data_IF_157839459186
#
_entry.id   IF_157839459186
#
_cell.length_a   1.000
_cell.length_b   1.000
_cell.length_c   1.000
_cell.angle_alpha   90.00
_cell.angle_beta   90.00
_cell.angle_gamma   90.00
#
_symmetry.space_group_name_H-M   'P 1'
#
loop_
_entity.id
_entity.type
_entity.pdbx_description
1 polymer ?
#
# COMPACT_ATOMS: atom_id res chain seq x y z
N UNK A 1 30.80 22.59 -14.67
CA UNK A 1 30.00 21.95 -15.71
C UNK A 1 29.67 21.27 -15.06
N UNK A 2 28.24 21.12 -14.60
CA UNK A 2 27.65 19.96 -13.54
C UNK A 2 26.84 19.08 -14.48
N UNK A 3 27.44 17.81 -14.55
CA UNK A 3 27.16 16.47 -15.12
C UNK A 3 25.00 16.26 -14.26
N UNK A 4 24.39 16.61 -15.51
CA UNK A 4 23.15 16.22 -15.08
C UNK A 4 22.67 14.53 -14.52
N UNK A 5 22.66 14.94 -13.35
CA UNK A 5 22.22 13.17 -12.92
C UNK A 5 21.02 12.61 -13.56
N UNK A 6 20.34 12.74 -14.31
CA UNK A 6 19.30 11.74 -14.92
C UNK A 6 18.83 10.59 -13.81
N UNK A 7 17.59 12.37 -13.31
CA UNK A 7 17.21 11.30 -11.64
C UNK A 7 15.71 10.94 -12.56
N UNK A 8 16.45 9.07 -12.96
CA UNK A 8 15.59 8.10 -13.54
C UNK A 8 14.47 7.51 -12.10
N UNK A 9 14.58 7.84 -11.77
CA UNK A 9 12.97 8.04 -10.77
C UNK A 9 11.71 7.87 -11.30
N UNK A 10 11.12 7.32 -12.14
CA UNK A 10 9.77 7.41 -12.39
C UNK A 10 9.01 7.52 -11.70
N UNK A 11 8.64 8.98 -11.31
CA UNK A 11 7.61 9.01 -10.04
C UNK A 11 6.32 9.55 -10.93
N UNK A 12 5.64 8.64 -10.86
CA UNK A 12 3.82 9.61 -11.78
C UNK A 12 2.83 10.03 -10.47
N UNK A 13 2.85 10.78 -10.80
CA UNK A 13 1.37 11.53 -10.23
C UNK A 13 -0.05 11.18 -11.08
N UNK A 14 -1.06 11.05 -10.14
CA UNK A 14 -1.96 10.83 -11.09
C UNK A 14 -3.17 12.11 -10.46
N UNK A 15 -3.93 12.53 -11.38
CA UNK A 15 -4.82 13.56 -11.17
C UNK A 15 -5.66 13.84 -11.96
N UNK A 16 -6.86 13.78 -11.55
CA UNK A 16 -7.90 12.92 -10.69
C UNK A 16 -6.94 11.76 -9.86
N UNK A 17 -6.77 11.29 -9.11
CA UNK A 17 -6.24 10.42 -8.59
C UNK A 17 -7.12 8.91 -9.37
N UNK A 18 -6.46 7.44 -9.96
CA UNK A 18 -7.00 6.10 -10.06
C UNK A 18 -7.82 5.60 -9.00
N UNK A 19 -8.95 4.51 -9.24
CA UNK A 19 -8.54 3.23 -8.82
C UNK A 19 -8.20 2.31 -8.79
N UNK A 20 -7.69 2.05 -8.40
CA UNK A 20 -6.66 0.22 -8.01
C UNK A 20 -7.21 -0.76 -7.38
N UNK A 21 -7.13 -2.05 -7.30
CA UNK A 21 -6.66 -2.81 -6.55
C UNK A 21 -5.78 -2.89 -5.18
N UNK A 22 -5.86 -3.14 -4.47
CA UNK A 22 -4.21 -3.31 -3.59
C UNK A 22 -4.00 -4.63 -3.10
N UNK A 23 -3.58 -5.44 -2.76
CA UNK A 23 -3.12 -6.97 -2.65
C UNK A 23 -2.49 -6.46 -0.94
N UNK A 24 -3.21 -6.96 -0.06
CA UNK A 24 -3.55 -6.82 1.17
C UNK A 24 -2.34 -7.27 1.93
N UNK A 25 -1.47 -8.54 1.18
CA UNK A 25 -0.60 -9.14 1.44
C UNK A 25 0.69 -9.18 1.45
N UNK A 26 0.94 -8.57 0.19
CA UNK A 26 1.99 -7.95 -0.26
C UNK A 26 2.27 -6.98 0.29
N UNK A 27 1.02 -6.04 0.89
CA UNK A 27 1.45 -4.54 1.47
C UNK A 27 2.17 -5.06 3.44
N UNK A 28 2.23 -6.28 3.51
CA UNK A 28 2.78 -6.53 5.12
C UNK A 28 1.87 -6.71 6.09
N UNK A 29 0.54 -6.10 5.25
CA UNK A 29 -0.29 -6.17 6.87
C UNK A 29 -1.14 -7.45 7.06
N UNK A 30 -0.44 -8.80 6.45
CA UNK A 30 -1.01 -10.16 6.93
C UNK A 30 -0.79 -10.39 8.22
N UNK A 31 0.33 -9.43 8.70
CA UNK A 31 0.82 -10.33 10.04
C UNK A 31 0.47 -9.55 11.99
N UNK A 32 -0.22 -8.51 11.46
CA UNK A 32 -0.72 -7.27 12.48
C UNK A 32 -2.36 -7.86 13.18
N UNK A 33 -2.70 -8.58 12.17
CA UNK A 33 -4.24 -8.67 12.73
C UNK A 33 -4.93 -10.11 12.69
N UNK A 34 -4.90 -10.33 14.35
CA UNK A 34 -5.76 -11.37 15.06
C UNK A 34 -6.95 -11.51 14.66
N UNK A 35 -7.28 -12.32 13.73
CA UNK A 35 -8.91 -12.83 13.57
C UNK A 35 -9.78 -12.70 14.87
N UNK A 36 -10.46 -11.59 14.94
CA UNK A 36 -11.50 -11.61 16.14
C UNK A 36 -12.60 -12.50 16.61
N UNK A 37 -12.64 -13.95 15.89
CA UNK A 37 -13.15 -15.33 16.00
C UNK A 37 -12.56 -16.14 17.08
N UNK A 38 -11.37 -15.80 17.46
CA UNK A 38 -10.55 -16.63 18.88
C UNK A 38 -10.57 -15.74 20.35
N UNK A 39 -11.08 -15.13 20.57
CA UNK A 39 -11.53 -14.28 21.49
C UNK A 39 -12.57 -14.16 22.01
N UNK A 40 -13.25 -14.90 23.19
CA UNK A 40 -14.12 -15.00 24.05
C UNK A 40 -15.37 -13.57 24.62
N UNK A 41 -14.32 -12.49 23.77
CA UNK A 41 -15.07 -11.24 24.10
C UNK A 41 -14.93 -10.56 22.95
N UNK A 42 -15.97 -9.87 22.15
CA UNK A 42 -15.96 -8.79 20.79
C UNK A 42 -16.14 -7.45 21.15
N UNK A 43 -14.95 -6.97 21.67
CA UNK A 43 -14.63 -5.49 21.74
C UNK A 43 -14.36 -5.08 20.43
N UNK A 44 -14.86 -4.09 19.91
CA UNK A 44 -14.90 -3.37 19.10
C UNK A 44 -13.92 -2.49 19.42
N UNK A 45 -12.61 -2.34 19.66
CA UNK A 45 -11.50 -1.59 19.67
C UNK A 45 -11.30 -1.25 17.98
N UNK A 46 -11.66 -0.01 18.06
CA UNK A 46 -11.31 0.20 16.21
C UNK A 46 -10.55 -0.46 15.30
N UNK A 47 -11.06 -1.27 14.57
CA UNK A 47 -10.59 -2.50 13.80
C UNK A 47 -11.07 -2.02 11.95
N UNK A 48 -9.90 -1.57 10.81
CA UNK A 48 -10.38 -2.11 9.64
C UNK A 48 -10.48 -3.43 9.40
N UNK A 49 -11.76 -3.50 8.44
CA UNK A 49 -11.75 -4.60 7.51
C UNK A 49 -11.00 -5.05 6.77
N UNK A 50 -10.10 -5.09 6.91
CA UNK A 50 -8.86 -5.69 5.83
C UNK A 50 -9.27 -7.03 5.10
N UNK A 51 -9.35 -7.04 3.75
CA UNK A 51 -9.85 -8.31 3.08
C UNK A 51 -8.08 -8.68 2.15
N UNK A 52 -8.49 -9.37 1.69
CA UNK A 52 -6.64 -10.39 1.15
C UNK A 52 -6.49 -8.78 0.21
N UNK A 53 -7.78 -8.46 -0.94
CA UNK A 53 -8.14 -7.28 -2.06
C UNK A 53 -8.63 -6.31 -1.34
N UNK A 54 -8.21 -5.01 -1.52
CA UNK A 54 -9.11 -4.29 -1.70
C UNK A 54 -9.04 -2.59 -2.32
N UNK A 55 -9.92 -2.44 -2.48
CA UNK A 55 -10.18 -1.27 -3.44
C UNK A 55 -9.68 0.02 -3.11
N UNK A 56 -8.97 1.04 -3.49
CA UNK A 56 -8.07 2.24 -3.17
C UNK A 56 -8.01 3.26 -3.81
N UNK A 57 -7.52 4.41 -4.16
CA UNK A 57 -6.80 5.24 -5.26
C UNK A 57 -5.39 5.58 -4.91
N UNK A 58 -5.19 5.67 -6.35
CA UNK A 58 -3.58 5.57 -6.52
C UNK A 58 -3.67 7.15 -7.15
N UNK A 59 -2.68 8.24 -5.91
CA UNK A 59 -2.55 9.20 -6.09
C UNK A 59 -1.28 9.38 -6.83
N UNK A 60 -0.07 8.75 -6.97
CA UNK A 60 1.10 8.44 -7.12
C UNK A 60 1.89 6.89 -7.38
N UNK A 61 3.04 6.82 -8.42
CA UNK A 61 3.92 5.46 -7.95
C UNK A 61 5.34 5.87 -8.34
N UNK A 62 6.04 5.54 -7.70
CA UNK A 62 7.64 5.81 -7.87
C UNK A 62 8.59 4.56 -7.86
N UNK A 63 9.28 4.37 -9.23
CA UNK A 63 9.70 3.16 -9.46
C UNK A 63 11.17 3.49 -8.59
N UNK A 64 11.48 2.62 -7.74
CA UNK A 64 13.28 2.99 -7.14
C UNK A 64 13.61 1.94 -8.26
N UNK A 65 15.16 2.49 -8.18
CA UNK A 65 15.93 1.62 -9.04
C UNK A 65 16.48 0.28 -7.83
N UNK A 66 16.23 -1.03 -8.24
CA UNK A 66 16.96 -1.81 -7.13
C UNK A 66 18.37 -2.20 -7.84
N UNK A 67 19.16 -1.25 -7.02
CA UNK A 67 20.73 -1.59 -7.41
C UNK A 67 20.92 -3.00 -6.54
N UNK A 68 20.81 -4.05 -7.17
CA UNK A 68 21.65 -5.46 -6.68
C UNK A 68 22.37 -5.69 -7.71
#
# INVERSE_FOLDING_TARGET
>A
MFEEWSDRRTLRVFDPPRPVWVDMTAAGMAGGFTPANTVPLRVRTGGARLEQRMQGWQHAWLQTSSLH
#
